data_IF_314060935389
#
_entry.id   IF_314060935389
#
_cell.length_a   1.000
_cell.length_b   1.000
_cell.length_c   1.000
_cell.angle_alpha   90.00
_cell.angle_beta   90.00
_cell.angle_gamma   90.00
#
_symmetry.space_group_name_H-M   'P 1'
#
loop_
_entity.id
_entity.type
_entity.pdbx_description
1 polymer ?
#
# COMPACT_ATOMS: atom_id res chain seq x y z
N UNK A 1 7.10 -1.90 25.93
CA UNK A 1 7.71 -1.24 25.47
C UNK A 1 8.22 -0.91 24.08
N UNK A 2 7.06 0.47 23.60
CA UNK A 2 6.91 0.48 21.78
C UNK A 2 8.78 1.32 21.18
N UNK A 3 9.39 0.44 20.46
CA UNK A 3 10.68 1.16 19.61
C UNK A 3 10.30 2.62 18.97
N UNK A 4 11.27 3.27 19.46
CA UNK A 4 10.77 4.86 19.16
C UNK A 4 11.76 4.90 18.20
N UNK A 5 12.68 4.19 17.58
CA UNK A 5 13.71 4.64 16.83
C UNK A 5 12.60 4.59 15.27
N UNK A 6 13.24 5.33 14.13
CA UNK A 6 12.49 5.13 12.93
C UNK A 6 13.00 3.93 12.01
N UNK A 7 12.41 2.74 11.71
CA UNK A 7 12.51 1.69 11.33
C UNK A 7 11.92 1.37 9.26
N UNK A 8 12.57 0.31 9.33
CA UNK A 8 11.94 -0.23 7.93
C UNK A 8 11.21 -1.95 7.84
N UNK A 9 10.01 -1.53 6.76
CA UNK A 9 9.00 -2.95 7.22
C UNK A 9 8.90 -3.20 5.46
N UNK A 10 8.66 -4.26 5.00
CA UNK A 10 8.28 -4.90 4.07
C UNK A 10 7.00 -5.49 4.33
N UNK A 11 5.88 -5.76 3.05
CA UNK A 11 5.16 -6.78 3.26
C UNK A 11 5.45 -7.55 2.01
N UNK A 12 4.94 -8.62 2.45
CA UNK A 12 4.59 -9.90 1.62
C UNK A 12 3.59 -10.37 1.29
N UNK A 13 3.18 -10.08 0.20
CA UNK A 13 1.86 -10.77 -0.42
C UNK A 13 1.71 -12.07 -0.43
N UNK A 14 0.90 -12.96 -0.69
CA UNK A 14 0.80 -14.51 -0.49
C UNK A 14 1.76 -15.12 0.18
N UNK A 15 1.31 -15.47 1.30
CA UNK A 15 1.59 -16.39 2.29
C UNK A 15 1.42 -17.78 2.19
N UNK A 16 1.84 -18.87 1.67
CA UNK A 16 1.02 -20.21 1.32
C UNK A 16 1.67 -20.53 2.80
N UNK A 17 0.61 -20.31 3.94
CA UNK A 17 0.59 -20.75 5.33
C UNK A 17 -0.98 -21.02 5.28
N UNK A 18 -1.24 -22.78 5.08
CA UNK A 18 -2.32 -23.23 5.56
C UNK A 18 -3.01 -22.87 6.67
N UNK A 19 -3.34 -22.11 7.24
CA UNK A 19 -4.63 -21.84 8.41
C UNK A 19 -5.31 -23.16 8.43
N UNK A 20 -5.87 -23.59 9.52
CA UNK A 20 -7.34 -24.80 9.78
C UNK A 20 -8.46 -24.08 9.89
N UNK A 21 -9.37 -24.13 8.64
CA UNK A 21 -10.70 -24.17 8.58
C UNK A 21 -11.38 -22.79 9.30
N UNK A 22 -10.58 -21.57 8.51
CA UNK A 22 -11.23 -20.24 9.40
C UNK A 22 -11.70 -19.45 8.16
N UNK A 23 -12.78 -18.81 8.35
CA UNK A 23 -13.09 -18.03 6.57
C UNK A 23 -12.53 -16.82 6.58
N UNK A 24 -11.11 -16.15 7.55
CA UNK A 24 -10.02 -15.82 7.43
C UNK A 24 -8.78 -16.27 6.97
N UNK A 25 -8.29 -16.15 6.06
CA UNK A 25 -7.45 -16.05 4.85
C UNK A 25 -5.76 -15.31 5.31
N UNK A 26 -4.60 -15.82 5.79
CA UNK A 26 -3.88 -15.45 6.48
C UNK A 26 -3.32 -14.68 4.47
N UNK A 27 -2.92 -13.57 4.23
CA UNK A 27 -3.24 -13.03 3.30
C UNK A 27 -1.94 -11.94 2.71
N UNK A 28 -0.95 -11.70 4.21
CA UNK A 28 0.26 -10.99 4.07
C UNK A 28 0.99 -10.78 5.45
N UNK A 29 1.89 -10.87 4.87
CA UNK A 29 2.96 -11.04 6.38
C UNK A 29 3.44 -9.13 6.47
N UNK A 30 3.58 -8.93 7.30
CA UNK A 30 4.76 -7.40 7.27
C UNK A 30 6.24 -7.93 8.33
N UNK A 31 6.95 -7.74 7.99
CA UNK A 31 8.07 -8.00 8.56
C UNK A 31 9.27 -6.80 8.23
N UNK A 32 10.33 -6.63 9.25
CA UNK A 32 11.34 -5.86 9.15
C UNK A 32 12.30 -5.99 8.06
N UNK A 33 13.00 -5.09 7.93
CA UNK A 33 13.76 -5.00 6.95
C UNK A 33 15.14 -6.14 6.86
N UNK A 34 15.25 -5.89 8.25
CA UNK A 34 16.87 -6.45 8.70
C UNK A 34 16.86 -7.81 9.03
N UNK A 35 15.03 -8.55 9.24
CA UNK A 35 15.18 -9.58 9.98
C UNK A 35 13.95 -10.26 9.11
N UNK A 36 13.72 -11.55 9.31
CA UNK A 36 12.76 -12.41 8.93
C UNK A 36 11.76 -12.42 10.04
N UNK A 37 11.90 -12.12 10.90
CA UNK A 37 10.62 -11.98 12.31
C UNK A 37 9.44 -11.00 11.86
N UNK A 38 8.33 -12.11 11.31
CA UNK A 38 7.41 -10.91 11.24
C UNK A 38 6.62 -10.28 12.08
N UNK A 39 6.76 -8.52 11.89
CA UNK A 39 6.00 -7.54 13.16
C UNK A 39 4.83 -7.94 13.06
N UNK A 40 3.85 -8.59 12.19
CA UNK A 40 2.54 -8.23 12.50
C UNK A 40 2.07 -9.51 11.09
N UNK A 41 0.60 -10.14 11.13
CA UNK A 41 0.14 -11.33 10.37
C UNK A 41 -0.91 -10.14 9.95
N UNK A 42 -1.53 -10.28 8.59
CA UNK A 42 -2.77 -9.99 8.36
C UNK A 42 -3.87 -11.08 7.73
N UNK A 43 -4.97 -10.68 7.90
CA UNK A 43 -6.28 -11.98 7.68
C UNK A 43 -6.73 -10.98 6.98
N UNK A 44 -7.48 -11.35 6.02
CA UNK A 44 -8.74 -11.08 5.03
C UNK A 44 -9.99 -12.19 4.59
N UNK A 45 -11.25 -11.64 5.00
CA UNK A 45 -11.96 -12.23 4.77
C UNK A 45 -11.69 -13.07 3.14
N UNK A 46 -11.82 -13.92 2.79
CA UNK A 46 -11.92 -14.49 1.01
C UNK A 46 -12.96 -13.81 0.09
N UNK A 47 -13.96 -13.16 0.44
CA UNK A 47 -14.98 -12.67 -0.02
C UNK A 47 -14.36 -10.99 -0.83
N UNK A 48 -13.77 -10.58 -1.48
CA UNK A 48 -13.77 -9.60 -2.23
C UNK A 48 -14.14 -8.11 -1.57
N UNK A 49 -13.96 -7.22 -0.96
CA UNK A 49 -14.34 -5.91 -0.26
C UNK A 49 -14.90 -6.36 1.62
N UNK A 50 -14.65 -7.22 1.76
CA UNK A 50 -14.63 -7.69 3.34
C UNK A 50 -13.88 -6.76 4.21
N UNK A 51 -13.62 -6.76 5.65
CA UNK A 51 -12.54 -6.39 5.99
C UNK A 51 -11.62 -7.16 6.11
N UNK A 52 -10.24 -6.57 6.78
CA UNK A 52 -8.95 -7.67 7.38
C UNK A 52 -8.62 -7.24 8.67
N UNK A 53 -8.16 -7.79 9.47
CA UNK A 53 -7.74 -7.51 10.55
C UNK A 53 -5.95 -7.66 10.35
N UNK A 54 -5.16 -7.28 11.19
CA UNK A 54 -3.73 -6.69 11.50
C UNK A 54 -3.45 -7.16 12.70
N UNK A 55 -2.88 -8.47 13.07
CA UNK A 55 -2.40 -8.95 14.28
C UNK A 55 -0.77 -9.26 14.62
N UNK A 56 -0.48 -8.76 15.62
CA UNK A 56 0.85 -8.80 15.62
C UNK A 56 1.28 -9.51 15.90
N UNK A 57 2.59 -9.63 15.71
CA UNK A 57 3.58 -10.89 15.56
C UNK A 57 4.71 -11.09 16.47
N UNK A 58 5.32 -11.90 17.38
CA UNK A 58 5.13 -13.34 17.29
C UNK A 58 3.32 -13.81 17.77
N UNK A 59 2.71 -12.81 19.26
CA UNK A 59 1.34 -12.77 19.88
C UNK A 59 0.42 -13.21 19.19
N UNK A 60 0.50 -12.65 18.31
CA UNK A 60 -1.05 -13.02 17.51
C UNK A 60 -1.95 -11.97 17.85
N UNK A 61 -1.68 -10.84 18.75
CA UNK A 61 -2.77 -10.16 19.42
C UNK A 61 -3.39 -8.88 18.49
N UNK A 62 -4.50 -8.62 18.43
CA UNK A 62 -5.00 -8.07 17.60
C UNK A 62 -4.86 -6.52 17.34
N UNK A 63 -4.00 -5.64 16.56
CA UNK A 63 -3.54 -4.81 16.50
C UNK A 63 -4.60 -3.63 16.11
N UNK A 64 -5.22 -4.03 14.69
CA UNK A 64 -6.26 -3.09 14.13
C UNK A 64 -7.19 -3.75 13.33
N UNK A 65 -8.60 -3.54 13.03
CA UNK A 65 -9.26 -3.77 11.78
C UNK A 65 -9.16 -2.68 11.23
N UNK A 66 -9.74 -3.02 9.82
CA UNK A 66 -10.01 -2.35 8.34
C UNK A 66 -10.98 -2.97 7.70
N UNK A 67 -12.00 -1.99 7.99
CA UNK A 67 -13.66 -1.78 7.06
C UNK A 67 -13.52 -1.12 6.44
N UNK A 68 -14.00 -1.32 5.02
CA UNK A 68 -14.18 -0.91 4.18
C UNK A 68 -15.74 0.46 4.42
N UNK A 69 -15.58 1.12 4.13
CA UNK A 69 -16.56 2.39 4.69
C UNK A 69 -17.28 2.89 3.31
N UNK A 70 -16.87 3.21 1.87
CA UNK A 70 -17.25 3.00 0.47
C UNK A 70 -16.11 2.71 -0.68
N UNK A 71 -16.53 3.19 -1.59
CA UNK A 71 -15.31 3.06 -2.98
C UNK A 71 -14.21 3.66 -2.41
N UNK A 72 -13.04 3.21 -2.50
CA UNK A 72 -12.10 3.62 -1.79
C UNK A 72 -11.82 4.33 -0.75
N UNK A 73 -12.67 3.95 0.36
CA UNK A 73 -12.66 4.53 1.89
C UNK A 73 -12.76 3.51 2.30
N UNK A 74 -11.71 3.53 3.30
CA UNK A 74 -12.06 2.59 4.22
C UNK A 74 -11.40 3.22 6.01
N UNK A 75 -12.13 2.42 7.03
CA UNK A 75 -12.40 3.56 8.67
C UNK A 75 -11.71 1.99 9.49
N UNK A 76 -10.58 2.71 10.18
CA UNK A 76 -9.58 1.99 10.79
C UNK A 76 -10.09 1.79 12.47
N UNK A 77 -10.62 1.07 12.58
CA UNK A 77 -10.23 1.00 14.09
C UNK A 77 -9.35 0.23 15.21
N UNK A 78 -9.12 0.31 16.08
CA UNK A 78 -8.52 -0.57 16.71
C UNK A 78 -9.26 -1.80 17.48
N UNK A 79 -8.43 -2.32 18.56
CA UNK A 79 -8.72 -3.96 18.69
C UNK A 79 -10.40 -3.96 19.49
N UNK A 80 -9.91 -3.11 20.22
CA UNK A 80 -11.52 -2.23 20.98
C UNK A 80 -12.66 -1.52 20.68
N UNK A 81 -12.31 -1.29 19.39
CA UNK A 81 -13.15 -0.89 18.31
C UNK A 81 -13.21 0.66 18.16
N UNK A 82 -12.16 1.25 19.11
CA UNK A 82 -11.99 2.79 18.82
C UNK A 82 -11.66 3.25 17.41
N UNK A 83 -11.82 4.18 17.24
CA UNK A 83 -11.68 4.49 15.38
C UNK A 83 -10.43 5.31 15.61
N UNK A 84 -9.35 4.66 14.83
CA UNK A 84 -8.15 5.19 14.67
C UNK A 84 -8.11 6.39 13.74
N UNK A 85 -8.64 6.12 12.21
CA UNK A 85 -8.35 6.91 10.87
C UNK A 85 -9.73 6.29 9.99
N UNK A 86 -9.76 7.64 9.06
CA UNK A 86 -9.88 6.92 8.05
C UNK A 86 -9.41 7.31 7.15
N UNK A 87 -8.87 6.26 5.96
CA UNK A 87 -8.51 5.90 5.21
C UNK A 87 -8.90 6.18 3.82
N UNK A 88 -8.55 7.66 2.66
CA UNK A 88 -9.56 7.54 1.64
C UNK A 88 -8.45 7.73 0.26
N UNK A 89 -8.99 6.69 -0.72
CA UNK A 89 -7.84 7.04 -2.34
C UNK A 89 -8.84 7.82 -2.89
N UNK A 90 -7.61 8.62 -3.62
CA UNK A 90 -7.90 8.93 -4.97
C UNK A 90 -7.64 8.56 -6.12
N UNK A 91 -8.00 7.53 -6.89
CA UNK A 91 -7.09 7.23 -8.24
C UNK A 91 -7.08 8.48 -8.89
N UNK A 92 -5.42 8.34 -9.29
CA UNK A 92 -5.33 8.75 -10.55
C UNK A 92 -5.78 8.67 -11.97
N UNK A 93 -5.77 9.74 -12.68
CA UNK A 93 -6.16 10.01 -13.92
C UNK A 93 -5.41 10.33 -15.07
N UNK A 94 -5.62 10.03 -15.75
CA UNK A 94 -4.57 10.26 -16.75
C UNK A 94 -5.03 11.34 -17.60
N UNK A 95 -6.60 11.47 -17.97
CA UNK A 95 -7.46 12.85 -19.04
C UNK A 95 -8.31 12.85 -18.01
N UNK A 96 -8.57 14.44 -18.43
CA UNK A 96 -7.98 15.17 -19.33
C UNK A 96 -6.84 16.08 -18.89
N UNK A 97 -6.75 15.56 -17.43
CA UNK A 97 -5.42 15.89 -16.70
C UNK A 97 -5.27 15.53 -15.57
N UNK A 98 -3.80 15.27 -15.69
CA UNK A 98 -2.72 14.04 -15.29
C UNK A 98 -3.27 14.09 -13.97
N UNK A 99 -3.48 13.42 -13.30
CA UNK A 99 -3.67 13.65 -11.57
C UNK A 99 -3.20 12.78 -10.82
N UNK A 100 -2.25 12.60 -9.88
CA UNK A 100 -1.81 11.65 -9.25
C UNK A 100 -2.58 11.03 -8.21
N UNK A 101 -2.38 9.58 -8.06
CA UNK A 101 -3.07 8.80 -6.75
C UNK A 101 -2.76 9.58 -5.83
N UNK A 102 -3.31 9.97 -4.98
CA UNK A 102 -4.01 10.61 -3.35
C UNK A 102 -4.21 9.80 -2.34
N UNK A 103 -3.26 9.39 -1.55
CA UNK A 103 -3.98 8.92 -0.06
C UNK A 103 -4.38 10.17 0.70
N UNK A 104 -5.06 9.80 1.68
CA UNK A 104 -5.37 10.91 2.47
C UNK A 104 -6.56 10.19 3.97
N UNK A 105 -5.16 10.00 5.26
CA UNK A 105 -5.71 9.30 6.37
C UNK A 105 -6.17 10.59 7.24
N UNK A 106 -7.42 10.56 7.79
CA UNK A 106 -7.56 11.70 9.08
C UNK A 106 -7.06 10.51 10.18
N UNK A 107 -6.50 10.76 10.73
CA UNK A 107 -5.98 9.82 12.34
C UNK A 107 -7.42 10.95 13.17
N UNK A 108 -7.73 10.28 14.24
CA UNK A 108 -8.69 10.59 15.13
C UNK A 108 -7.43 11.45 16.44
N UNK A 109 -6.80 10.62 16.64
CA UNK A 109 -5.66 10.80 17.84
C UNK A 109 -4.15 10.64 17.24
N UNK A 110 -3.83 11.71 17.56
CA UNK A 110 -3.97 12.84 17.57
C UNK A 110 -4.67 13.65 15.95
N UNK A 111 -5.10 14.16 16.25
CA UNK A 111 -5.94 14.84 15.11
C UNK A 111 -5.50 15.27 14.05
N UNK A 112 -5.07 14.59 13.32
CA UNK A 112 -4.06 14.80 12.32
C UNK A 112 -4.27 14.14 10.98
N UNK A 113 -4.55 15.51 9.96
CA UNK A 113 -4.53 14.96 8.59
C UNK A 113 -3.00 14.39 7.65
N UNK A 114 -3.30 13.05 7.39
CA UNK A 114 -2.14 12.87 6.55
C UNK A 114 -2.25 12.29 5.19
N UNK A 115 -1.37 13.13 4.08
CA UNK A 115 -1.56 13.02 3.29
C UNK A 115 -0.21 12.41 1.85
N UNK A 116 -1.11 11.13 1.34
CA UNK A 116 0.16 10.70 0.42
C UNK A 116 -0.16 10.75 -0.69
N UNK A 117 1.07 11.04 -1.33
CA UNK A 117 0.90 11.22 -3.06
C UNK A 117 2.17 10.26 -3.58
N UNK A 118 1.69 9.50 -4.97
CA UNK A 118 2.51 8.94 -5.45
C UNK A 118 3.16 9.26 -6.46
N UNK A 119 4.20 9.15 -6.63
CA UNK A 119 5.44 9.25 -7.27
C UNK A 119 5.92 10.30 -7.45
N UNK A 120 7.41 11.02 -7.47
CA UNK A 120 7.96 12.20 -7.06
C UNK A 120 8.19 12.89 -8.25
N UNK A 121 7.47 14.39 -7.86
CA UNK A 121 7.78 15.27 -9.37
C UNK A 121 8.56 14.85 -10.63
N UNK A 122 10.06 14.64 -10.26
CA UNK A 122 10.81 14.68 -11.29
C UNK A 122 10.97 13.16 -11.72
N UNK A 123 10.37 12.21 -11.16
CA UNK A 123 9.97 10.83 -11.75
C UNK A 123 8.29 11.03 -12.56
N UNK A 124 7.57 12.05 -12.47
CA UNK A 124 6.28 12.08 -13.06
C UNK A 124 7.44 12.73 -14.58
N UNK A 125 7.67 13.80 -14.49
CA UNK A 125 9.06 14.35 -15.86
C UNK A 125 8.80 13.48 -16.36
N UNK A 126 10.51 12.62 -15.98
CA UNK A 126 10.72 11.58 -16.37
C UNK A 126 9.74 10.88 -17.32
N UNK A 127 8.80 10.08 -16.41
CA UNK A 127 7.47 9.85 -17.16
C UNK A 127 7.35 10.31 -18.32
N UNK A 128 6.81 11.64 -18.30
CA UNK A 128 6.16 12.08 -19.06
C UNK A 128 7.02 12.30 -20.79
N UNK A 129 8.08 12.20 -20.37
CA UNK A 129 9.01 12.86 -21.68
C UNK A 129 9.39 11.41 -22.40
N UNK A 130 10.19 10.43 -21.62
CA UNK A 130 9.86 9.27 -21.87
C UNK A 130 8.59 8.79 -22.48
N UNK A 131 7.46 9.19 -21.99
CA UNK A 131 6.22 8.61 -22.54
C UNK A 131 6.12 7.90 -23.85
N UNK A 132 6.20 9.13 -24.93
CA UNK A 132 6.00 8.93 -26.60
C UNK A 132 7.07 7.87 -27.03
N UNK A 133 8.91 7.46 -26.37
CA UNK A 133 9.05 7.26 -27.07
C UNK A 133 9.26 5.33 -26.51
N UNK A 134 8.63 5.44 -25.18
CA UNK A 134 8.07 3.85 -24.72
C UNK A 134 6.57 3.48 -25.15
N UNK A 135 5.77 4.62 -25.74
CA UNK A 135 4.57 4.01 -26.42
C UNK A 135 4.84 3.82 -27.73
N UNK A 136 6.41 4.07 -28.79
CA UNK A 136 6.34 3.45 -29.80
C UNK A 136 6.83 2.46 -29.86
N UNK A 137 7.82 2.41 -28.08
CA UNK A 137 8.58 0.92 -27.88
C UNK A 137 7.27 0.09 -28.07
N UNK A 138 6.32 0.16 -26.96
CA UNK A 138 4.95 -0.62 -26.90
C UNK A 138 4.34 -0.95 -27.92
N UNK A 139 4.59 -0.60 -29.04
CA UNK A 139 3.59 -0.34 -30.15
C UNK A 139 4.61 -1.58 -31.17
N UNK A 140 5.86 -1.19 -31.44
CA UNK A 140 6.46 -2.08 -32.09
C UNK A 140 6.35 -3.70 -31.13
N UNK A 141 6.74 -3.69 -30.30
CA UNK A 141 6.69 -5.10 -29.31
C UNK A 141 5.84 -5.58 -29.11
N UNK A 142 4.21 -5.25 -29.61
CA UNK A 142 2.99 -5.28 -29.49
C UNK A 142 2.73 -5.81 -30.93
N UNK A 143 3.33 -5.37 -31.95
CA UNK A 143 3.17 -5.59 -33.62
C UNK A 143 4.09 -7.27 -33.31
N UNK A 144 5.33 -7.40 -32.98
CA UNK A 144 6.30 -8.23 -32.70
C UNK A 144 5.25 -9.67 -32.42
N UNK A 145 4.94 -9.32 -31.00
CA UNK A 145 4.09 -10.20 -30.43
C UNK A 145 2.76 -10.46 -30.39
N UNK A 146 2.65 -9.87 -31.67
CA UNK A 146 0.91 -10.27 -32.77
C UNK A 146 1.45 -11.75 -33.73
N UNK A 147 3.04 -11.11 -34.17
CA UNK A 147 3.70 -12.43 -34.77
C UNK A 147 4.29 -13.56 -33.87
N UNK A 148 4.68 -13.39 -33.21
CA UNK A 148 5.41 -14.30 -32.51
C UNK A 148 4.24 -15.29 -31.51
N UNK A 149 2.87 -14.48 -31.39
CA UNK A 149 2.07 -15.56 -30.15
C UNK A 149 1.93 -15.35 -29.12
N UNK A 150 3.43 -14.64 -28.40
CA UNK A 150 3.38 -14.62 -27.13
C UNK A 150 2.45 -13.05 -26.38
N UNK A 151 1.97 -13.33 -25.40
CA UNK A 151 1.39 -12.28 -24.78
C UNK A 151 2.24 -11.73 -23.69
N UNK A 152 3.60 -10.59 -23.93
CA UNK A 152 4.27 -10.00 -23.49
C UNK A 152 3.09 -9.20 -22.26
N UNK A 153 3.30 -9.12 -21.03
CA UNK A 153 2.99 -8.20 -20.09
C UNK A 153 3.80 -6.93 -20.13
N UNK A 154 3.50 -5.85 -21.04
CA UNK A 154 4.75 -4.74 -21.15
C UNK A 154 4.09 -3.53 -20.87
N UNK A 155 3.78 -3.53 -19.29
CA UNK A 155 3.41 -2.47 -18.20
C UNK A 155 4.39 -1.56 -18.10
N UNK A 156 4.36 -0.30 -18.42
CA UNK A 156 5.15 0.69 -17.96
C UNK A 156 4.86 1.20 -16.98
N UNK A 157 5.61 1.25 -15.99
CA UNK A 157 5.67 1.18 -13.92
C UNK A 157 5.26 2.56 -14.20
N UNK A 158 4.33 2.97 -13.66
CA UNK A 158 4.03 4.31 -13.03
C UNK A 158 4.95 4.57 -11.70
N UNK A 159 5.38 5.60 -11.70
CA UNK A 159 5.99 6.06 -10.29
C UNK A 159 5.85 5.86 -9.44
N UNK A 160 6.25 4.47 -8.57
CA UNK A 160 5.75 3.39 -7.32
C UNK A 160 5.87 4.14 -5.89
N UNK A 161 7.05 5.30 -5.82
CA UNK A 161 7.31 5.98 -4.49
C UNK A 161 6.06 6.55 -3.97
N UNK A 162 5.71 6.14 -3.19
CA UNK A 162 4.48 7.11 -2.08
C UNK A 162 4.98 7.78 -0.76
N UNK A 163 5.01 8.64 -0.74
CA UNK A 163 5.33 9.57 0.53
C UNK A 163 3.77 9.69 1.08
N UNK A 164 3.98 10.21 2.36
CA UNK A 164 2.96 10.24 3.65
C UNK A 164 3.84 11.47 4.14
N UNK A 165 2.80 12.49 3.70
CA UNK A 165 3.44 13.75 5.01
C UNK A 165 2.39 13.67 5.70
N UNK A 166 2.95 14.32 6.97
CA UNK A 166 1.98 15.60 7.81
C UNK A 166 2.53 16.62 7.92
N UNK A 167 1.48 17.25 8.15
CA UNK A 167 1.39 19.18 8.45
C UNK A 167 2.51 19.31 9.75
N UNK A 168 3.02 20.47 9.17
CA UNK A 168 4.27 20.85 10.16
C UNK A 168 5.31 19.53 10.58
N UNK A 169 5.07 18.26 10.50
CA UNK A 169 6.12 17.39 10.54
C UNK A 169 6.99 16.90 9.57
N UNK A 170 6.39 16.83 8.81
CA UNK A 170 7.10 16.19 7.42
C UNK A 170 6.16 15.07 6.98
N UNK A 171 7.45 14.13 6.62
CA UNK A 171 7.10 12.83 6.07
C UNK A 171 7.34 11.43 7.33
N UNK A 172 5.90 11.12 7.09
CA UNK A 172 5.62 10.36 8.42
C UNK A 172 5.85 8.54 8.19
N UNK A 173 5.32 8.54 6.91
CA UNK A 173 5.29 7.30 6.39
C UNK A 173 6.30 7.47 4.48
N UNK A 174 7.29 6.75 4.25
CA UNK A 174 7.59 6.65 2.45
C UNK A 174 7.78 5.32 1.87
N UNK A 175 7.20 4.51 1.47
CA UNK A 175 7.07 3.75 0.64
C UNK A 175 8.48 4.05 -0.51
N UNK A 176 9.14 3.01 -0.78
CA UNK A 176 10.45 3.24 -1.45
C UNK A 176 10.23 1.80 -3.01
N UNK A 177 9.65 2.67 -4.29
CA UNK A 177 9.28 1.74 -5.21
C UNK A 177 10.20 0.53 -5.59
N UNK A 178 11.52 0.66 -5.75
CA UNK A 178 12.44 -0.03 -5.81
C UNK A 178 13.02 -1.29 -4.95
N UNK A 179 13.05 -1.06 -3.83
CA UNK A 179 13.22 -1.65 -2.72
C UNK A 179 11.94 -2.58 -1.99
N UNK A 180 10.95 -1.84 -2.39
CA UNK A 180 9.77 -2.50 -1.92
C UNK A 180 9.41 -2.34 -0.87
N UNK A 181 9.60 -1.50 0.04
CA UNK A 181 9.99 -1.01 1.30
C UNK A 181 9.32 0.41 2.24
N UNK A 182 8.84 -0.32 2.94
CA UNK A 182 8.64 1.36 3.77
C UNK A 182 8.97 1.57 4.91
N UNK A 183 9.54 2.98 5.10
CA UNK A 183 10.34 3.95 5.86
C UNK A 183 8.79 4.15 6.58
N UNK A 184 9.35 4.18 8.07
CA UNK A 184 8.07 4.36 9.19
C UNK A 184 8.48 5.31 10.07
N UNK A 185 8.47 6.10 10.88
CA UNK A 185 8.69 7.17 12.12
C UNK A 185 7.41 6.92 13.35
N UNK A 186 7.93 6.04 14.05
CA UNK A 186 6.73 5.55 15.01
C UNK A 186 6.61 6.91 15.89
N UNK A 187 7.28 7.41 15.99
CA UNK A 187 6.87 9.24 16.99
C UNK A 187 5.73 9.82 15.92
N UNK A 188 5.29 9.86 14.80
CA UNK A 188 4.64 10.89 13.85
C UNK A 188 3.22 10.33 13.96
N UNK A 189 3.58 8.45 13.61
CA UNK A 189 2.63 8.17 13.38
C UNK A 189 2.49 6.68 13.85
N UNK A 190 0.71 6.60 14.24
CA UNK A 190 0.86 4.84 15.12
C UNK A 190 1.15 4.15 13.92
N UNK A 191 1.72 3.04 14.68
CA UNK A 191 2.18 1.58 13.29
C UNK A 191 1.14 1.31 13.50
N UNK A 192 -0.04 1.15 13.55
CA UNK A 192 -1.27 0.34 13.50
C UNK A 192 -1.97 1.34 11.75
N UNK A 193 -1.91 2.26 11.93
CA UNK A 193 -2.05 3.49 11.03
C UNK A 193 -1.28 3.03 10.07
N UNK A 194 0.24 3.15 9.71
CA UNK A 194 1.12 2.83 8.42
C UNK A 194 1.48 1.55 8.67
N UNK A 195 1.12 0.36 9.08
CA UNK A 195 0.67 -1.02 8.30
C UNK A 195 -0.48 -0.90 8.02
N UNK A 196 -1.78 -0.70 8.24
CA UNK A 196 -2.63 -0.31 7.08
C UNK A 196 -2.34 0.46 6.17
N UNK A 197 -2.31 1.60 6.02
CA UNK A 197 -1.74 2.44 5.08
C UNK A 197 -0.29 1.63 4.18
N UNK A 198 -0.13 1.15 4.34
CA UNK A 198 1.00 0.03 3.74
C UNK A 198 0.27 -0.94 2.63
N UNK A 199 -0.81 -1.73 3.69
CA UNK A 199 -1.75 -2.68 3.29
C UNK A 199 -2.23 -2.57 2.28
N UNK A 200 -3.18 -1.22 2.12
CA UNK A 200 -4.01 -0.98 1.83
C UNK A 200 -3.86 -0.31 0.18
N UNK A 201 -2.62 0.46 0.30
CA UNK A 201 -1.66 0.96 -0.97
C UNK A 201 -0.62 -0.55 -1.84
N UNK A 202 -0.45 -1.48 -1.05
CA UNK A 202 0.05 -2.52 -1.61
C UNK A 202 -0.90 -3.92 -2.56
N UNK A 203 -2.35 -4.08 -1.85
CA UNK A 203 -3.33 -4.83 -2.16
C UNK A 203 -4.50 -3.75 -3.13
N UNK A 204 -4.27 -2.27 -3.39
CA UNK A 204 -4.96 -1.83 -4.13
C UNK A 204 -4.35 -1.95 -5.27
N UNK A 205 -2.70 -2.03 -5.28
CA UNK A 205 -1.83 -2.51 -6.50
C UNK A 205 -2.25 -3.45 -7.13
N UNK A 206 -2.36 -4.80 -6.17
CA UNK A 206 -2.38 -6.35 -6.51
C UNK A 206 -3.68 -6.24 -7.29
N UNK A 207 -4.88 -6.17 -6.70
CA UNK A 207 -6.31 -6.09 -7.37
C UNK A 207 -6.41 -5.71 -8.46
N UNK A 208 -5.64 -4.22 -9.34
CA UNK A 208 -5.60 -4.28 -10.74
C UNK A 208 -4.78 -4.42 -11.48
N UNK A 209 -4.16 -5.72 -10.54
CA UNK A 209 -3.44 -6.98 -11.82
C UNK A 209 -4.32 -8.21 -11.96
N UNK A 210 -5.21 -8.27 -10.95
CA UNK A 210 -5.57 -9.28 -11.01
C UNK A 210 -6.98 -9.32 -12.23
N UNK A 211 -7.75 -8.43 -12.25
CA UNK A 211 -8.74 -8.06 -12.84
C UNK A 211 -8.54 -7.49 -14.55
#
# INVERSE_FOLDING_TARGET
MHDTTPYAFRISADNPVPLPASDAELVSTVSHRSGNAPLARVHASRTPGQPFWIHSAPDDRPLCSVTPAGPDTYDLHASDGTPLARVTRRPGRLLPWPRRTRWTAQVVYPSQRITGKAGTWYAWLLYVVTAPAWLLWVLCATVYSFFDGSPDDFTFGRPARTRWRAPGTGTVLDYRGLSRTYRHDPRRLDVRVAYALALLRTWVRERRFRA
#
